data_IF_935892405973
#
_entry.id   IF_935892405973
#
_cell.length_a   1.000
_cell.length_b   1.000
_cell.length_c   1.000
_cell.angle_alpha   90.00
_cell.angle_beta   90.00
_cell.angle_gamma   90.00
#
_symmetry.space_group_name_H-M   'P 1'
#
loop_
_entity.id
_entity.type
_entity.pdbx_description
1 polymer ?
#
# COMPACT_ATOMS: atom_id res chain seq x y z
N UNK A 1 27.29 20.02 -11.44
CA UNK A 1 26.24 19.76 -11.18
C UNK A 1 25.81 19.24 -10.34
N UNK A 2 24.40 19.67 -9.52
CA UNK A 2 23.79 19.26 -8.64
C UNK A 2 22.55 18.23 -8.57
N UNK A 3 22.96 17.13 -7.60
CA UNK A 3 21.18 16.09 -7.73
C UNK A 3 20.15 16.66 -7.77
N UNK A 4 18.74 16.54 -8.60
CA UNK A 4 17.66 16.91 -8.40
C UNK A 4 17.03 14.93 -7.38
N UNK A 5 16.27 15.60 -6.70
CA UNK A 5 16.23 14.36 -6.03
C UNK A 5 14.54 13.61 -6.84
N UNK A 6 14.73 12.18 -7.05
CA UNK A 6 14.25 11.17 -7.31
C UNK A 6 13.09 10.37 -6.85
N UNK A 7 12.17 10.76 -7.52
CA UNK A 7 10.79 9.81 -6.85
C UNK A 7 10.61 8.31 -6.18
N UNK A 8 10.40 8.16 -5.24
CA UNK A 8 10.32 6.92 -4.82
C UNK A 8 9.84 5.73 -5.76
N UNK A 9 10.44 4.44 -6.20
CA UNK A 9 9.66 3.53 -6.80
C UNK A 9 9.25 2.58 -5.70
N UNK A 10 7.92 2.24 -6.48
CA UNK A 10 6.71 1.27 -5.65
C UNK A 10 6.49 -0.10 -6.60
N UNK A 11 6.59 -1.49 -5.34
CA UNK A 11 6.87 -2.52 -5.62
C UNK A 11 5.27 -2.94 -5.40
N UNK A 12 4.58 -3.93 -6.50
CA UNK A 12 3.25 -4.77 -6.17
C UNK A 12 3.78 -5.66 -4.97
N UNK A 13 2.54 -5.46 -4.06
CA UNK A 13 2.58 -6.42 -2.70
C UNK A 13 1.44 -7.99 -2.87
N UNK A 14 1.38 -8.40 -1.85
CA UNK A 14 0.64 -9.89 -1.86
C UNK A 14 0.48 -9.54 -0.08
N UNK A 15 -0.84 -10.25 0.22
CA UNK A 15 -1.27 -10.75 1.58
C UNK A 15 -2.04 -11.83 1.73
N UNK A 16 -2.20 -12.88 2.21
CA UNK A 16 -3.15 -13.67 2.79
C UNK A 16 -3.70 -13.06 4.05
N UNK A 17 -5.11 -13.22 4.27
CA UNK A 17 -5.65 -12.93 5.33
C UNK A 17 -6.91 -13.73 5.53
N UNK A 18 -6.99 -13.93 6.53
CA UNK A 18 -7.78 -14.68 7.26
C UNK A 18 -9.55 -14.27 6.95
N UNK A 19 -10.67 -14.95 6.17
CA UNK A 19 -12.07 -14.18 6.52
C UNK A 19 -12.44 -13.93 7.67
N UNK A 20 -13.40 -12.85 7.60
CA UNK A 20 -14.02 -12.53 9.16
C UNK A 20 -13.02 -11.90 9.79
N UNK A 21 -11.43 -11.74 10.08
CA UNK A 21 -10.73 -11.90 10.88
C UNK A 21 -10.80 -9.81 10.71
N UNK A 22 -10.19 -9.28 11.67
CA UNK A 22 -9.98 -7.77 12.08
C UNK A 22 -8.89 -7.38 11.35
N UNK A 23 -8.89 -5.94 11.53
CA UNK A 23 -7.87 -5.51 10.73
C UNK A 23 -6.42 -6.11 10.99
N UNK A 24 -6.12 -5.84 9.64
CA UNK A 24 -4.58 -6.24 9.08
C UNK A 24 -3.90 -5.38 8.80
N UNK A 25 -2.81 -4.90 9.48
CA UNK A 25 -1.31 -4.17 9.08
C UNK A 25 -0.67 -4.78 7.67
N UNK A 26 -0.59 -4.28 6.98
CA UNK A 26 -0.21 -5.07 5.39
C UNK A 26 1.21 -3.43 4.76
N UNK A 27 2.33 -4.30 5.27
CA UNK A 27 3.64 -2.97 5.29
C UNK A 27 3.94 -3.04 3.91
N UNK A 28 3.30 -2.59 2.89
CA UNK A 28 3.93 -1.85 1.69
C UNK A 28 4.96 -1.14 1.39
N UNK A 29 5.32 -0.40 2.11
CA UNK A 29 6.55 0.14 1.97
C UNK A 29 7.48 -0.70 1.93
N UNK A 30 7.66 -2.04 2.22
CA UNK A 30 9.06 -3.04 2.72
C UNK A 30 9.69 -3.11 1.51
N UNK A 31 8.99 -3.33 0.62
CA UNK A 31 9.98 -3.70 -0.72
C UNK A 31 9.72 -2.15 -1.57
N UNK A 32 9.46 -1.45 -1.15
CA UNK A 32 9.69 0.25 -2.18
C UNK A 32 10.80 0.53 -1.82
N UNK A 33 11.37 1.15 -2.62
CA UNK A 33 12.93 2.05 -2.52
C UNK A 33 12.82 3.51 -3.20
N UNK A 34 14.21 4.28 -2.77
CA UNK A 34 13.93 5.51 -3.00
C UNK A 34 15.38 5.61 -3.16
N UNK A 35 15.92 5.85 -4.59
CA UNK A 35 17.83 6.09 -4.68
C UNK A 35 17.95 7.08 -4.22
N UNK A 36 17.61 8.51 -3.55
CA UNK A 36 18.03 9.23 -2.78
C UNK A 36 17.96 9.03 -1.54
N UNK A 37 17.47 7.84 -0.72
CA UNK A 37 16.88 7.55 0.39
C UNK A 37 16.08 8.91 0.89
N UNK A 38 15.26 9.08 0.26
CA UNK A 38 14.34 10.37 0.55
C UNK A 38 13.03 9.14 1.54
N UNK A 39 12.26 9.98 1.50
CA UNK A 39 11.24 9.25 2.69
C UNK A 39 9.72 8.86 1.70
N UNK A 40 9.52 7.58 2.04
CA UNK A 40 8.35 6.66 1.64
C UNK A 40 7.07 7.21 2.22
N UNK A 41 5.86 8.08 1.13
CA UNK A 41 4.72 7.96 2.09
C UNK A 41 4.02 8.00 1.12
N UNK A 42 2.41 7.33 1.86
CA UNK A 42 1.33 6.86 1.12
C UNK A 42 0.03 7.92 1.32
N UNK A 43 0.25 8.77 0.14
CA UNK A 43 -1.03 10.11 0.28
C UNK A 43 -1.95 9.96 -0.32
N UNK A 44 -2.40 8.19 -0.92
CA UNK A 44 -3.84 7.78 -1.21
C UNK A 44 -3.35 6.35 -1.23
N UNK A 45 -4.76 5.96 -1.75
CA UNK A 45 -5.30 3.89 -1.39
C UNK A 45 -6.43 4.56 -2.45
N UNK A 46 -6.69 3.60 -3.04
CA UNK A 46 -7.87 2.96 -3.73
C UNK A 46 -8.93 2.17 -2.77
N UNK A 47 -10.12 1.97 -2.75
CA UNK A 47 -11.03 1.14 -1.94
C UNK A 47 -10.75 -0.60 -2.83
N UNK A 48 -11.17 -1.54 -1.96
CA UNK A 48 -11.17 -2.65 -3.36
C UNK A 48 -12.82 -3.18 -2.68
N UNK A 49 -13.26 -4.30 -3.59
CA UNK A 49 -14.92 -4.84 -3.14
C UNK A 49 -15.20 -5.99 -1.77
N UNK A 50 -13.93 -6.46 -1.54
CA UNK A 50 -14.14 -7.29 -0.69
C UNK A 50 -13.66 -6.74 0.87
N UNK A 51 -13.29 -5.90 0.95
CA UNK A 51 -12.83 -5.22 2.32
C UNK A 51 -13.01 -3.42 2.25
N UNK A 52 -12.47 -3.48 3.49
CA UNK A 52 -11.86 -1.91 3.65
C UNK A 52 -10.76 -1.36 3.86
N UNK A 53 -10.31 -0.61 2.89
CA UNK A 53 -8.15 -0.37 3.36
C UNK A 53 -8.64 1.07 3.89
N UNK A 54 -7.79 0.98 4.89
CA UNK A 54 -7.61 2.59 5.64
C UNK A 54 -6.10 2.29 5.77
N UNK A 55 -5.57 4.03 5.66
CA UNK A 55 -4.12 4.19 5.64
C UNK A 55 -3.63 5.32 6.54
N UNK A 56 -2.43 5.18 6.98
CA UNK A 56 -1.58 6.47 7.61
C UNK A 56 -0.75 6.53 6.26
N UNK A 57 -0.06 7.83 6.13
CA UNK A 57 0.83 7.80 5.50
C UNK A 57 2.37 7.13 5.57
N UNK A 58 2.13 6.19 6.04
CA UNK A 58 3.30 5.05 6.29
C UNK A 58 2.82 3.69 6.38
N UNK A 59 1.41 3.27 6.48
CA UNK A 59 1.21 2.48 6.80
C UNK A 59 -0.38 1.70 6.20
N UNK A 60 -0.91 0.83 5.70
CA UNK A 60 -1.53 0.46 4.60
C UNK A 60 -1.93 -0.47 5.86
N UNK A 61 -3.69 -0.56 6.14
CA UNK A 61 -4.66 -1.93 7.02
C UNK A 61 -5.65 -2.03 6.19
N UNK A 62 -5.86 -3.59 6.04
CA UNK A 62 -7.05 -4.16 5.24
C UNK A 62 -8.23 -4.63 6.32
N UNK A 63 -9.10 -4.49 6.49
CA UNK A 63 -10.68 -5.59 7.18
C UNK A 63 -11.06 -5.81 5.92
N UNK A 64 -11.52 -7.52 6.26
CA UNK A 64 -12.57 -7.86 4.90
C UNK A 64 -13.95 -7.76 5.70
N UNK A 65 -14.77 -7.53 4.54
CA UNK A 65 -16.16 -7.12 4.95
C UNK A 65 -16.31 -8.79 5.28
N UNK A 66 -17.61 -9.09 6.45
CA UNK A 66 -17.87 -10.33 6.66
C UNK A 66 -18.36 -11.28 5.40
N UNK A 67 -18.03 -12.88 5.32
CA UNK A 67 -18.11 -13.44 4.62
C UNK A 67 -17.55 -13.47 3.37
N UNK A 68 -16.61 -12.64 3.13
CA UNK A 68 -15.93 -12.11 2.01
C UNK A 68 -15.09 -13.33 2.08
N UNK A 69 -15.01 -14.56 0.96
CA UNK A 69 -13.96 -15.12 0.33
C UNK A 69 -13.47 -14.88 -1.23
N UNK A 70 -12.25 -15.09 -1.17
CA UNK A 70 -12.07 -14.35 -2.84
C UNK A 70 -10.61 -13.48 -2.33
N UNK A 71 -10.18 -13.14 -4.03
CA UNK A 71 -8.98 -12.19 -3.83
C UNK A 71 -9.80 -10.49 -4.04
N UNK A 72 -8.88 -9.84 -3.37
CA UNK A 72 -8.87 -8.14 -3.37
C UNK A 72 -8.37 -7.79 -3.83
N UNK A 73 -8.74 -6.61 -4.23
CA UNK A 73 -7.09 -5.33 -4.83
C UNK A 73 -7.33 -4.36 -4.91
N UNK A 74 -6.54 -3.01 -4.39
CA UNK A 74 -6.35 -2.17 -4.06
C UNK A 74 -4.79 -1.90 -4.55
N UNK A 75 -4.68 0.05 -5.01
CA UNK A 75 -3.51 0.67 -5.21
C UNK A 75 -3.35 1.58 -4.48
N UNK A 76 -1.98 1.28 -3.92
CA UNK A 76 -1.00 2.89 -2.96
C UNK A 76 -0.74 3.62 -3.72
N UNK A 77 -0.52 4.71 -3.56
CA UNK A 77 0.62 5.78 -4.37
C UNK A 77 1.62 6.47 -3.63
N UNK A 78 2.87 6.51 -3.88
CA UNK A 78 3.68 6.69 -2.95
C UNK A 78 3.78 8.48 -3.26
N UNK A 79 4.51 8.99 -2.70
CA UNK A 79 5.11 10.37 -2.88
C UNK A 79 5.81 10.48 -4.23
N UNK A 80 5.79 11.31 -4.78
CA UNK A 80 6.22 11.56 -6.49
C UNK A 80 5.19 10.78 -7.43
N UNK A 81 4.27 10.08 -7.01
CA UNK A 81 3.06 9.46 -7.69
C UNK A 81 3.68 7.97 -8.45
N UNK A 82 4.45 7.27 -7.73
CA UNK A 82 4.34 6.13 -8.32
C UNK A 82 3.14 5.33 -7.66
N UNK A 83 2.79 3.94 -8.06
CA UNK A 83 1.85 3.33 -7.66
C UNK A 83 2.14 1.73 -7.94
N UNK A 84 1.75 1.33 -6.84
CA UNK A 84 1.62 -0.49 -7.00
C UNK A 84 0.42 -1.06 -6.27
N UNK A 85 0.11 -2.07 -6.43
CA UNK A 85 -1.00 -3.07 -5.87
C UNK A 85 -0.59 -3.98 -4.96
#
# INVERSE_FOLDING_TARGET
VTAIDDAPTAVNDTATIAEDSGTTIIDVLANDTDIDAGPKTIPAVTQPTGGIVTFTGTTVSYTPNADFDGTDTFTYSLNGGAAAT
#
